data_IF_134697803771
#
_entry.id   IF_134697803771
#
_cell.length_a   1.000
_cell.length_b   1.000
_cell.length_c   1.000
_cell.angle_alpha   90.00
_cell.angle_beta   90.00
_cell.angle_gamma   90.00
#
_symmetry.space_group_name_H-M   'P 1'
#
loop_
_entity.id
_entity.type
_entity.pdbx_description
1 polymer ?
#
# COMPACT_ATOMS: atom_id res chain seq x y z
N UNK A 1 -14.37 15.21 2.94
CA UNK A 1 -12.91 15.17 2.22
C UNK A 1 -11.74 15.83 3.27
N UNK A 2 -10.80 15.31 3.63
CA UNK A 2 -10.00 16.27 4.27
C UNK A 2 -8.90 16.79 3.31
N UNK A 3 -8.67 18.44 3.21
CA UNK A 3 -7.77 19.26 2.59
C UNK A 3 -6.59 19.13 2.74
N UNK A 4 -5.53 19.32 1.97
CA UNK A 4 -4.12 18.83 1.86
C UNK A 4 -3.51 20.09 2.43
N UNK A 5 -3.24 19.75 3.91
CA UNK A 5 -2.24 21.16 4.74
C UNK A 5 -0.69 21.15 3.81
N UNK A 6 -0.95 22.29 3.14
CA UNK A 6 0.17 22.59 2.08
C UNK A 6 1.63 22.75 2.97
N UNK A 7 1.69 22.93 4.24
CA UNK A 7 2.66 22.87 4.85
C UNK A 7 3.03 21.30 5.47
N UNK A 8 2.67 19.97 5.40
CA UNK A 8 2.24 19.13 5.35
C UNK A 8 2.28 17.68 4.11
N UNK A 9 2.64 18.47 3.07
CA UNK A 9 2.64 18.12 2.37
C UNK A 9 3.57 17.02 1.20
N UNK A 10 4.58 16.11 2.22
CA UNK A 10 5.38 15.63 1.87
C UNK A 10 5.45 14.50 3.17
N UNK A 11 4.42 14.92 4.56
CA UNK A 11 4.48 13.92 4.94
C UNK A 11 3.03 13.09 5.18
N UNK A 12 3.10 12.01 5.70
CA UNK A 12 2.66 10.30 5.71
C UNK A 12 1.29 11.31 6.79
N UNK A 13 -0.10 11.41 6.60
CA UNK A 13 -0.77 11.59 8.26
C UNK A 13 -0.89 11.44 8.89
N UNK A 14 -1.09 11.74 10.22
CA UNK A 14 -0.77 11.07 11.56
C UNK A 14 -2.14 9.96 11.48
N UNK A 15 -3.53 10.53 11.47
CA UNK A 15 -4.35 9.64 11.19
C UNK A 15 -4.17 8.38 10.82
N UNK A 16 -3.78 8.48 9.35
CA UNK A 16 -3.54 7.34 8.29
C UNK A 16 -2.28 6.70 8.79
N UNK A 17 -1.26 7.00 9.27
CA UNK A 17 -0.36 6.44 10.32
C UNK A 17 -0.74 5.23 10.94
N UNK A 18 -1.05 6.02 12.14
CA UNK A 18 -1.66 6.02 13.46
C UNK A 18 -2.86 4.23 13.41
N UNK A 19 -3.71 4.64 12.47
CA UNK A 19 -5.00 3.64 11.92
C UNK A 19 -3.78 2.41 11.47
N UNK A 20 -2.99 2.50 10.21
CA UNK A 20 -2.68 1.63 10.01
C UNK A 20 -1.51 0.83 10.69
N UNK A 21 -0.71 1.80 11.45
CA UNK A 21 0.10 0.69 12.90
C UNK A 21 -1.03 -0.22 14.16
N UNK A 22 -1.78 0.27 14.07
CA UNK A 22 -2.73 -0.21 15.06
C UNK A 22 -3.43 -1.56 14.35
N UNK A 23 -3.30 -1.42 12.73
CA UNK A 23 -4.17 -2.81 12.11
C UNK A 23 -3.40 -4.13 12.36
N UNK A 24 -4.07 -5.44 12.23
CA UNK A 24 -3.51 -6.54 12.12
C UNK A 24 -3.30 -7.47 10.86
N UNK A 25 -4.33 -6.95 9.84
CA UNK A 25 -4.61 -7.40 8.64
C UNK A 25 -4.83 -6.39 7.70
N UNK A 26 -3.57 -5.90 7.00
CA UNK A 26 -3.30 -5.04 6.25
C UNK A 26 -3.29 -5.23 4.26
N UNK A 27 -3.58 -5.44 3.36
CA UNK A 27 -3.59 -5.30 1.90
C UNK A 27 -3.18 -3.67 1.91
N UNK A 28 -2.29 -3.90 0.76
CA UNK A 28 -1.87 -2.51 -0.07
C UNK A 28 -1.67 -3.18 -1.12
N UNK A 29 -2.54 -2.29 -2.46
CA UNK A 29 -1.62 -1.78 -3.72
C UNK A 29 -0.80 -1.21 -3.86
N UNK A 30 0.21 -0.63 -4.44
CA UNK A 30 1.39 0.29 -4.67
C UNK A 30 1.46 0.62 -6.29
N UNK A 31 0.64 1.40 -6.62
CA UNK A 31 1.34 1.95 -8.28
C UNK A 31 2.31 2.96 -8.25
N UNK A 32 2.70 3.19 -6.90
CA UNK A 32 4.13 4.34 -6.55
C UNK A 32 4.11 3.99 -5.92
N UNK A 33 5.97 4.56 -6.00
CA UNK A 33 6.75 4.35 -4.74
C UNK A 33 6.63 5.35 -4.01
N UNK A 34 6.43 5.54 -2.57
CA UNK A 34 7.32 5.88 -1.52
C UNK A 34 8.15 5.31 -0.08
N UNK A 35 9.37 6.40 -0.19
CA UNK A 35 10.29 5.74 0.85
C UNK A 35 10.15 6.05 2.35
N UNK A 36 9.39 7.08 2.69
CA UNK A 36 8.58 7.31 3.81
C UNK A 36 7.97 5.93 4.48
N UNK A 37 7.41 5.39 3.51
CA UNK A 37 6.45 4.09 4.05
C UNK A 37 7.13 3.01 4.31
N UNK A 38 8.62 2.73 4.12
CA UNK A 38 9.25 1.73 4.68
C UNK A 38 9.55 1.66 6.09
N UNK A 39 9.79 2.18 6.90
CA UNK A 39 9.71 2.20 7.89
C UNK A 39 8.55 1.85 8.79
N UNK A 40 7.67 2.57 8.22
CA UNK A 40 5.74 2.06 8.38
C UNK A 40 5.77 0.38 8.72
N UNK A 41 6.37 0.07 7.22
CA UNK A 41 6.45 -1.38 6.71
C UNK A 41 6.47 -2.65 7.63
N UNK A 42 8.34 -1.80 8.01
CA UNK A 42 9.42 -2.51 9.22
C UNK A 42 8.57 -2.44 10.45
N UNK A 43 7.82 -1.40 10.70
CA UNK A 43 6.87 -1.32 12.36
C UNK A 43 6.21 -2.67 12.33
N UNK A 44 5.53 -2.74 10.91
CA UNK A 44 4.18 -3.88 11.26
C UNK A 44 4.77 -5.12 10.98
N UNK A 45 5.37 -5.26 10.14
CA UNK A 45 6.42 -6.48 10.57
C UNK A 45 6.49 -7.13 11.59
N UNK A 46 7.59 -6.24 12.63
CA UNK A 46 8.07 -6.01 14.31
C UNK A 46 6.50 -6.56 14.87
N UNK A 47 5.58 -5.81 14.72
CA UNK A 47 4.51 -5.90 15.43
C UNK A 47 3.64 -7.59 15.18
N UNK A 48 4.23 -8.14 14.22
CA UNK A 48 3.45 -9.54 13.48
C UNK A 48 2.37 -9.42 12.71
N UNK A 49 2.06 -7.68 12.14
CA UNK A 49 0.70 -7.65 11.17
C UNK A 49 0.74 -8.76 10.40
N UNK A 50 0.29 -9.05 9.69
CA UNK A 50 -0.47 -9.50 8.59
C UNK A 50 -0.23 -8.68 7.28
N UNK A 51 0.47 -8.89 6.55
CA UNK A 51 0.90 -8.09 5.17
C UNK A 51 0.93 -8.76 3.98
N UNK A 52 -0.14 -8.20 3.38
CA UNK A 52 -0.21 -8.69 1.94
C UNK A 52 -0.57 -7.16 0.82
N UNK A 53 0.99 -7.70 -0.02
CA UNK A 53 1.45 -6.13 -0.71
C UNK A 53 1.48 -6.55 -2.13
N UNK A 54 0.78 -5.76 -3.31
CA UNK A 54 0.54 -6.21 -4.65
C UNK A 54 1.49 -5.13 -5.11
N UNK A 55 2.59 -5.28 -5.94
CA UNK A 55 3.38 -3.62 -6.58
C UNK A 55 3.35 -3.94 -8.05
N UNK A 56 2.62 -2.77 -8.70
CA UNK A 56 3.16 -2.60 -10.09
C UNK A 56 4.74 -2.94 -10.37
N UNK A 57 5.02 -3.97 -11.87
CA UNK A 57 6.03 -3.92 -12.15
C UNK A 57 7.25 -3.15 -12.03
N UNK A 58 7.16 -1.71 -12.56
CA UNK A 58 7.85 -0.20 -12.36
C UNK A 58 8.48 -0.15 -10.67
N UNK A 59 7.08 -0.59 -9.67
CA UNK A 59 7.45 -0.33 -8.67
C UNK A 59 8.29 -1.06 -7.88
N UNK A 60 7.93 -2.85 -8.26
CA UNK A 60 8.69 -3.73 -8.05
C UNK A 60 10.51 -3.34 -8.54
N UNK A 61 10.41 -3.00 -9.78
CA UNK A 61 11.82 -3.22 -10.55
C UNK A 61 12.78 -1.84 -9.92
N UNK A 62 12.32 -0.66 -9.36
CA UNK A 62 12.78 0.43 -8.43
C UNK A 62 12.84 -0.03 -7.11
N UNK A 63 12.39 -0.53 -6.64
CA UNK A 63 13.09 -1.68 -4.80
C UNK A 63 14.24 -2.55 -5.09
N UNK A 64 13.62 -3.01 -6.07
CA UNK A 64 14.76 -4.26 -6.73
C UNK A 64 16.10 -3.46 -6.82
N UNK A 65 16.25 -2.28 -7.38
CA UNK A 65 17.42 -1.66 -8.24
C UNK A 65 17.36 -0.03 -6.66
N UNK A 66 17.00 0.19 -6.16
CA UNK A 66 17.13 1.82 -5.42
C UNK A 66 17.15 1.14 -3.91
N UNK A 67 16.49 0.03 -3.53
CA UNK A 67 15.98 0.06 -2.37
C UNK A 67 16.12 -1.94 -1.74
N UNK A 68 17.10 -2.37 -2.46
CA UNK A 68 17.01 -4.02 -2.47
C UNK A 68 16.70 -4.78 -1.29
N UNK A 69 17.54 -4.17 -0.07
CA UNK A 69 18.12 -4.76 1.35
C UNK A 69 16.21 -4.57 2.01
N UNK A 70 15.32 -3.49 2.21
CA UNK A 70 13.90 -3.02 2.35
C UNK A 70 13.36 -4.03 1.39
N UNK A 71 13.69 -4.55 0.50
CA UNK A 71 12.75 -5.62 -0.57
C UNK A 71 13.06 -6.88 -0.25
N UNK A 72 13.85 -7.12 0.29
CA UNK A 72 14.62 -8.55 0.86
C UNK A 72 13.70 -8.87 2.64
N UNK A 73 14.00 -7.24 2.98
CA UNK A 73 13.58 -7.45 4.51
C UNK A 73 12.00 -7.77 4.37
N UNK A 74 11.22 -7.45 3.18
CA UNK A 74 9.41 -7.27 2.95
C UNK A 74 9.14 -8.95 2.41
N UNK A 75 10.37 -9.45 1.94
CA UNK A 75 10.18 -10.28 1.00
C UNK A 75 10.22 -12.07 1.60
N UNK A 76 11.21 -11.82 2.91
CA UNK A 76 11.40 -12.51 3.21
C UNK A 76 11.24 -12.55 5.07
N UNK A 77 10.44 -11.73 5.38
CA UNK A 77 9.52 -11.92 6.26
C UNK A 77 8.10 -12.81 6.29
N UNK A 78 7.85 -13.60 7.65
CA UNK A 78 7.11 -14.73 7.59
C UNK A 78 5.69 -14.20 7.57
N UNK A 79 5.72 -12.94 7.53
CA UNK A 79 3.89 -12.52 7.87
C UNK A 79 3.89 -11.41 6.70
N UNK A 80 4.42 -11.66 5.83
CA UNK A 80 4.51 -11.06 4.33
C UNK A 80 4.15 -11.65 3.44
N UNK A 81 3.21 -11.42 2.10
CA UNK A 81 3.46 -11.97 1.49
C UNK A 81 3.59 -10.53 0.01
N UNK A 82 4.30 -10.93 -0.77
CA UNK A 82 4.10 -9.91 -1.81
C UNK A 82 4.01 -10.63 -3.15
N UNK A 83 3.11 -9.70 -4.24
CA UNK A 83 2.75 -10.10 -5.49
C UNK A 83 3.36 -8.95 -6.11
N UNK A 84 3.34 -9.11 -8.06
CA UNK A 84 4.00 -8.30 -8.71
C UNK A 84 2.57 -8.35 -9.74
N UNK A 85 1.92 -7.19 -10.33
CA UNK A 85 0.76 -6.66 -11.00
C UNK A 85 1.58 -5.95 -12.45
N UNK A 86 1.28 -6.51 -13.62
CA UNK A 86 1.92 -6.34 -14.64
C UNK A 86 0.60 -4.98 -15.56
N UNK A 87 -0.09 -5.11 -15.28
CA UNK A 87 -0.89 -3.99 -15.12
C UNK A 87 -0.47 -2.38 -15.17
N UNK A 88 -0.98 -1.53 -15.86
CA UNK A 88 -0.67 -0.19 -15.72
C UNK A 88 -2.24 -0.08 -15.07
N UNK A 89 -1.49 0.04 -13.78
CA UNK A 89 -2.70 1.22 -12.78
C UNK A 89 -2.19 2.30 -12.30
N UNK A 90 -3.41 3.29 -12.26
CA UNK A 90 -2.37 4.66 -11.80
C UNK A 90 -3.68 4.83 -9.85
N UNK A 91 -3.36 4.21 -9.15
CA UNK A 91 -4.27 3.84 -7.53
C UNK A 91 -2.91 2.93 -6.98
N UNK A 92 -3.34 3.67 -5.33
CA UNK A 92 -3.08 3.12 -4.21
C UNK A 92 -4.08 2.89 -3.26
N UNK A 93 -4.14 1.79 -2.94
CA UNK A 93 -5.70 1.01 -2.51
C UNK A 93 -4.62 0.05 -1.25
N UNK A 94 -5.49 0.69 0.02
CA UNK A 94 -4.84 0.48 1.34
C UNK A 94 -6.42 0.09 2.22
N UNK A 95 -6.12 -1.56 2.74
CA UNK A 95 -7.26 -1.77 3.23
C UNK A 95 -7.21 -2.30 4.53
N UNK A 96 -7.46 -2.70 5.71
CA UNK A 96 -7.10 -3.22 6.73
C UNK A 96 -8.23 -3.88 7.79
N UNK A 97 -8.21 -4.34 9.12
CA UNK A 97 -9.44 -4.93 9.82
C UNK A 97 -9.79 -3.45 9.79
N UNK A 98 -9.55 -2.32 10.11
CA UNK A 98 -9.90 -1.38 10.43
C UNK A 98 -11.03 0.25 9.63
N UNK A 99 -10.02 0.28 8.73
CA UNK A 99 -10.63 0.97 7.56
C UNK A 99 -9.81 0.91 5.84
N UNK A 100 -10.46 1.49 5.10
CA UNK A 100 -9.55 1.75 3.89
C UNK A 100 -9.59 3.00 3.59
N UNK A 101 -8.31 2.91 2.35
CA UNK A 101 -7.81 4.16 1.80
C UNK A 101 -7.15 3.91 0.77
N UNK A 102 -7.92 5.09 -0.57
CA UNK A 102 -7.78 4.82 -1.66
C UNK A 102 -7.47 6.23 -2.02
N UNK A 103 -6.07 6.28 -2.85
CA UNK A 103 -5.42 7.48 -3.83
C UNK A 103 -5.50 6.86 -5.37
N UNK A 104 -6.17 8.02 -5.98
CA UNK A 104 -6.61 7.55 -7.38
C UNK A 104 -5.88 8.75 -8.20
N UNK A 105 -5.64 8.84 -9.57
CA UNK A 105 -4.58 9.35 -10.27
C UNK A 105 -6.06 10.34 -10.80
N UNK A 106 -5.59 11.64 -11.40
CA UNK A 106 -6.64 12.55 -12.12
C UNK A 106 -6.62 11.67 -13.34
N UNK A 107 -7.42 12.35 -14.39
CA UNK A 107 -7.82 11.52 -15.88
C UNK A 107 -6.70 11.90 -16.73
N UNK A 108 -5.47 12.45 -16.10
CA UNK A 108 -4.15 13.08 -16.99
C UNK A 108 -3.00 12.00 -16.23
N UNK A 109 -3.70 11.62 -15.20
CA UNK A 109 -2.63 10.20 -14.69
C UNK A 109 -1.69 11.16 -13.81
N UNK A 110 -1.92 12.39 -12.90
CA UNK A 110 -1.49 13.00 -12.07
C UNK A 110 -1.79 12.93 -10.57
N UNK A 111 -1.00 12.76 -9.94
CA UNK A 111 -1.44 12.84 -8.25
C UNK A 111 -1.91 14.02 -7.85
N UNK A 112 -2.80 13.77 -7.46
CA UNK A 112 -3.54 14.96 -6.96
C UNK A 112 -3.88 15.03 -5.31
N UNK A 113 -2.50 14.60 -5.06
CA UNK A 113 -2.72 14.30 -3.25
C UNK A 113 -3.59 14.13 -2.75
N UNK A 114 -4.85 13.79 -3.22
CA UNK A 114 -5.98 13.95 -2.65
C UNK A 114 -5.73 12.00 -2.23
N UNK A 115 -6.57 11.66 -1.01
CA UNK A 115 -6.49 10.36 0.00
C UNK A 115 -7.96 10.55 0.56
N UNK A 116 -8.79 9.38 -0.48
CA UNK A 116 -10.19 8.70 0.36
C UNK A 116 -9.54 7.82 1.50
N UNK A 117 -10.38 8.03 2.66
CA UNK A 117 -10.66 7.64 4.23
C UNK A 117 -11.74 7.12 4.31
N UNK A 118 -11.79 6.00 4.50
CA UNK A 118 -13.31 5.56 5.04
C UNK A 118 -13.61 4.24 6.53
N UNK A 119 -14.12 4.30 7.39
CA UNK A 119 -14.25 3.52 8.42
C UNK A 119 -15.39 2.36 7.79
N UNK A 120 -16.60 2.85 7.28
CA UNK A 120 -18.03 1.93 6.78
C UNK A 120 -17.50 0.74 5.98
N UNK A 121 -18.40 -0.31 6.53
CA UNK A 121 -18.01 -1.13 5.91
C UNK A 121 -18.55 -1.76 4.64
N UNK A 122 -19.04 -1.09 4.21
CA UNK A 122 -19.26 -1.52 2.75
C UNK A 122 -18.14 -0.71 1.91
N UNK A 123 -17.73 0.37 2.19
CA UNK A 123 -15.91 0.82 1.95
C UNK A 123 -15.40 -0.21 1.85
N UNK A 124 -15.37 -0.77 3.23
CA UNK A 124 -13.99 -1.69 3.26
C UNK A 124 -14.04 -2.99 2.49
N UNK A 125 -15.40 -4.12 2.29
CA UNK A 125 -15.46 -4.68 1.43
C UNK A 125 -15.11 -4.33 -0.13
N UNK A 126 -15.50 -2.85 -0.54
CA UNK A 126 -15.93 -2.58 -1.61
C UNK A 126 -13.91 -2.41 -2.03
N UNK A 127 -13.07 -2.00 -1.26
CA UNK A 127 -11.85 -1.98 -1.50
C UNK A 127 -10.96 -3.15 -1.30
N UNK A 128 -11.63 -4.38 -1.12
CA UNK A 128 -11.04 -5.96 -0.33
C UNK A 128 -11.38 -6.14 -1.73
N UNK A 129 -12.88 -6.01 -2.41
CA UNK A 129 -12.51 -6.71 -3.55
C UNK A 129 -12.35 -6.41 -4.39
N UNK A 130 -11.77 -5.16 -5.03
CA UNK A 130 -10.75 -4.24 -5.63
C UNK A 130 -9.21 -4.90 -5.56
N UNK A 131 -8.70 -4.96 -4.68
CA UNK A 131 -7.10 -5.58 -3.79
C UNK A 131 -7.83 -6.79 -4.55
N UNK A 132 -8.47 -7.88 -4.24
CA UNK A 132 -8.61 -9.13 -4.41
C UNK A 132 -8.39 -9.59 -6.11
N UNK A 133 -9.10 -8.39 -6.80
CA UNK A 133 -9.00 -8.65 -8.29
C UNK A 133 -7.98 -8.28 -8.77
N UNK A 134 -6.81 -7.84 -8.27
CA UNK A 134 -5.72 -7.71 -8.75
C UNK A 134 -4.90 -8.32 -8.37
N UNK A 135 -5.34 -9.24 -6.96
CA UNK A 135 -4.30 -10.14 -6.55
C UNK A 135 -4.35 -11.34 -7.13
N UNK A 136 -5.74 -11.58 -7.70
CA UNK A 136 -6.02 -12.80 -8.85
C UNK A 136 -5.03 -12.35 -10.32
N UNK A 137 -4.86 -11.42 -10.52
CA UNK A 137 -4.10 -11.05 -11.60
C UNK A 137 -2.44 -11.05 -11.60
N UNK A 138 -2.00 -11.07 -10.02
CA UNK A 138 -0.58 -10.91 -9.86
C UNK A 138 0.25 -12.11 -9.71
N UNK A 139 1.19 -12.07 -10.19
CA UNK A 139 2.09 -13.65 -9.96
C UNK A 139 2.57 -13.33 -8.10
N UNK A 140 2.34 -14.52 -7.79
CA UNK A 140 3.42 -14.28 -6.35
C UNK A 140 4.82 -14.16 -6.82
N UNK A 141 5.39 -13.32 -5.53
CA UNK A 141 6.94 -13.04 -5.33
C UNK A 141 7.15 -14.19 -4.56
N UNK A 142 7.75 -15.08 -5.10
CA UNK A 142 8.69 -16.15 -3.89
C UNK A 142 9.96 -15.38 -3.45
N UNK A 143 10.68 -15.94 -1.93
CA UNK A 143 11.74 -15.54 -1.12
C UNK A 143 12.41 -15.34 -2.54
N UNK A 144 13.31 -14.13 -2.34
CA UNK A 144 14.57 -14.19 -3.19
C UNK A 144 15.70 -14.97 -2.68
#
# INVERSE_FOLDING_TARGET
MLEADLNRLFEVPEDFKNNLLESKDIKIFLSYFNPLYIEIYAELIRKEAKMCLILTQPVYERMKKDYLEDLKMLVESKNVEIYVCDKIVTLKDVVTDRFCSLVLFDKKGKFDHQRLMSFDESALKWCEELFLYYKNISRRLEKL
#
